data_IF_410425454776
#
_entry.id   IF_410425454776
#
_cell.length_a   1.000
_cell.length_b   1.000
_cell.length_c   1.000
_cell.angle_alpha   90.00
_cell.angle_beta   90.00
_cell.angle_gamma   90.00
#
_symmetry.space_group_name_H-M   'P 1'
#
loop_
_entity.id
_entity.type
_entity.pdbx_description
1 polymer ?
#
# COMPACT_ATOMS: atom_id res chain seq x y z
N UNK A 1 -18.97 -5.99 -11.22
CA UNK A 1 -18.47 -7.26 -10.43
C UNK A 1 -19.52 -7.53 -9.24
N UNK A 2 -19.87 -8.90 -9.08
CA UNK A 2 -20.76 -8.81 -7.63
C UNK A 2 -19.88 -8.21 -6.38
N UNK A 3 -18.57 -8.38 -6.12
CA UNK A 3 -17.89 -7.40 -5.26
C UNK A 3 -18.17 -6.24 -5.17
N UNK A 4 -18.12 -5.47 -6.50
CA UNK A 4 -18.08 -4.35 -6.34
C UNK A 4 -19.81 -3.43 -6.03
N UNK A 5 -20.84 -4.32 -5.65
CA UNK A 5 -22.13 -3.78 -4.77
C UNK A 5 -21.84 -3.80 -3.44
N UNK A 6 -20.43 -4.75 -2.76
CA UNK A 6 -20.62 -4.65 -1.41
C UNK A 6 -19.78 -3.02 -0.83
N UNK A 7 -19.32 -1.96 -1.08
CA UNK A 7 -18.86 -0.98 -0.78
C UNK A 7 -18.99 0.28 -2.08
N UNK A 8 -19.87 1.43 -1.76
CA UNK A 8 -19.35 2.44 -2.49
C UNK A 8 -18.54 3.72 -1.74
N UNK A 9 -18.03 4.19 -2.84
CA UNK A 9 -16.96 5.17 -2.45
C UNK A 9 -17.34 6.13 -1.30
N UNK A 10 -18.77 6.64 -1.28
CA UNK A 10 -19.45 7.90 -0.70
C UNK A 10 -19.29 6.92 0.93
N UNK A 11 -19.52 5.36 1.04
CA UNK A 11 -20.00 5.04 2.19
C UNK A 11 -18.38 4.67 3.06
N UNK A 12 -17.26 4.11 2.35
CA UNK A 12 -16.43 4.07 2.38
C UNK A 12 -15.77 5.42 3.37
N UNK A 13 -15.90 6.81 2.66
CA UNK A 13 -15.69 8.00 3.35
C UNK A 13 -16.15 7.97 5.03
N UNK A 14 -17.56 7.80 5.01
CA UNK A 14 -18.33 8.05 6.40
C UNK A 14 -17.61 6.82 7.21
N UNK A 15 -17.38 5.39 6.78
CA UNK A 15 -16.90 4.54 7.81
C UNK A 15 -15.65 3.95 7.18
N UNK A 16 -14.39 4.61 6.96
CA UNK A 16 -13.07 4.14 6.47
C UNK A 16 -13.10 2.89 7.35
N UNK A 17 -12.99 2.63 8.20
CA UNK A 17 -12.66 1.32 8.85
C UNK A 17 -13.24 0.43 8.38
N UNK A 18 -14.58 -0.18 7.40
CA UNK A 18 -15.13 -0.93 7.00
C UNK A 18 -14.64 -1.30 5.83
N UNK A 19 -12.96 -0.51 5.30
CA UNK A 19 -12.13 -1.20 4.29
C UNK A 19 -11.60 -1.93 4.73
N UNK A 20 -10.81 -2.26 6.11
CA UNK A 20 -10.14 -2.71 6.47
C UNK A 20 -10.73 -4.52 6.48
N UNK A 21 -12.03 -5.07 6.71
CA UNK A 21 -12.81 -6.40 6.58
C UNK A 21 -13.00 -6.19 5.03
N UNK A 22 -12.71 -5.40 4.33
CA UNK A 22 -13.26 -5.89 2.61
C UNK A 22 -11.76 -5.93 2.52
N UNK A 23 -10.69 -5.29 2.75
CA UNK A 23 -9.29 -5.79 2.32
C UNK A 23 -8.70 -7.21 2.74
N UNK A 24 -9.12 -7.52 4.06
CA UNK A 24 -9.05 -8.79 4.29
C UNK A 24 -10.21 -10.14 3.89
N UNK A 25 -10.78 -9.77 3.44
CA UNK A 25 -12.11 -10.21 2.49
C UNK A 25 -11.49 -10.72 0.88
N UNK A 26 -11.10 -10.16 0.53
CA UNK A 26 -10.64 -9.64 -0.98
C UNK A 26 -9.19 -10.59 -1.10
N UNK A 27 -8.47 -10.55 0.08
CA UNK A 27 -7.13 -10.96 -0.56
C UNK A 27 -7.20 -12.64 0.18
N UNK A 28 -8.30 -12.93 1.52
CA UNK A 28 -8.23 -14.33 1.86
C UNK A 28 -9.04 -15.01 1.06
N UNK A 29 -10.03 -14.07 0.27
CA UNK A 29 -10.41 -15.22 -1.41
C UNK A 29 -9.47 -15.14 -2.43
N UNK A 30 -8.93 -14.40 -2.57
CA UNK A 30 -7.87 -14.61 -4.11
C UNK A 30 -6.32 -15.43 -3.62
N UNK A 31 -6.12 -15.87 -2.10
CA UNK A 31 -5.48 -16.60 -1.72
C UNK A 31 -6.12 -18.42 -1.42
N UNK A 32 -6.94 -18.42 -1.64
CA UNK A 32 -7.63 -19.47 -1.94
C UNK A 32 -8.17 -19.87 -3.00
N UNK A 33 -8.68 -19.06 -3.86
CA UNK A 33 -8.48 -19.16 -5.49
C UNK A 33 -7.47 -19.31 -6.13
N UNK A 34 -6.04 -18.84 -5.44
CA UNK A 34 -4.82 -18.86 -6.13
C UNK A 34 -4.27 -20.28 -6.00
N UNK A 35 -4.36 -20.67 -4.24
CA UNK A 35 -4.17 -22.08 -4.28
C UNK A 35 -5.28 -23.05 -5.49
N UNK A 36 -6.12 -22.82 -5.32
CA UNK A 36 -7.30 -23.91 -5.82
C UNK A 36 -6.80 -24.07 -7.16
N UNK A 37 -7.12 -22.91 -8.17
CA UNK A 37 -7.04 -22.89 -9.62
C UNK A 37 -5.52 -23.10 -10.16
N UNK A 38 -4.59 -22.26 -9.65
CA UNK A 38 -3.24 -21.61 -10.34
C UNK A 38 -2.09 -21.85 -8.68
N UNK A 39 -1.94 -22.99 -8.78
CA UNK A 39 -1.24 -23.83 -7.20
C UNK A 39 0.57 -23.17 -7.90
N UNK A 40 0.62 -23.59 -9.17
CA UNK A 40 2.11 -23.11 -9.20
C UNK A 40 2.65 -21.60 -9.32
N UNK A 41 1.92 -20.82 -9.93
CA UNK A 41 1.60 -19.64 -9.91
C UNK A 41 0.50 -18.49 -8.23
N UNK A 42 0.40 -19.48 -7.25
CA UNK A 42 -0.31 -18.69 -6.39
C UNK A 42 0.20 -17.59 -5.64
N UNK A 43 1.58 -17.56 -6.01
CA UNK A 43 2.29 -16.38 -5.02
C UNK A 43 1.50 -14.73 -6.10
N UNK A 44 2.22 -15.11 -7.41
CA UNK A 44 1.94 -13.57 -7.97
C UNK A 44 -0.13 -13.89 -8.40
N UNK A 45 -0.66 -14.82 -8.60
CA UNK A 45 -2.03 -14.93 -9.16
C UNK A 45 -2.73 -14.17 -7.53
N UNK A 46 -2.48 -14.76 -6.43
CA UNK A 46 -3.39 -13.54 -5.20
C UNK A 46 -3.23 -12.25 -5.04
N UNK A 47 -1.51 -11.75 -5.38
CA UNK A 47 -1.98 -10.30 -5.79
C UNK A 47 -2.91 -9.53 -7.10
N UNK A 48 -2.68 -10.66 -7.79
CA UNK A 48 -3.32 -10.28 -9.03
C UNK A 48 -4.82 -9.89 -8.97
N UNK A 49 -5.53 -11.46 -7.91
CA UNK A 49 -7.04 -11.26 -8.03
C UNK A 49 -7.46 -10.35 -6.86
N UNK A 50 -6.30 -9.67 -5.74
CA UNK A 50 -6.90 -9.04 -4.95
C UNK A 50 -6.70 -7.54 -5.47
N UNK A 51 -6.12 -7.35 -6.40
CA UNK A 51 -5.98 -6.55 -7.20
C UNK A 51 -7.07 -6.02 -7.66
N UNK A 52 -7.64 -7.25 -8.98
CA UNK A 52 -8.68 -7.05 -9.85
C UNK A 52 -10.14 -6.64 -8.97
N UNK A 53 -10.17 -7.42 -7.34
CA UNK A 53 -11.36 -6.84 -6.62
C UNK A 53 -11.32 -5.44 -6.28
N UNK A 54 -9.89 -4.98 -6.49
CA UNK A 54 -9.72 -3.80 -5.77
C UNK A 54 -10.26 -2.57 -6.66
N UNK A 55 -9.86 -3.07 -7.86
CA UNK A 55 -9.84 -1.91 -8.95
C UNK A 55 -11.02 -1.17 -9.48
N UNK A 56 -12.31 -2.01 -9.55
CA UNK A 56 -13.68 -1.18 -9.95
C UNK A 56 -14.04 0.09 -9.07
N UNK A 57 -13.63 -0.58 -7.35
CA UNK A 57 -13.74 0.71 -6.31
C UNK A 57 -12.86 1.39 -6.63
N UNK A 58 -11.65 1.46 -6.71
CA UNK A 58 -10.11 2.29 -6.90
C UNK A 58 -10.56 3.43 -8.22
N UNK A 59 -10.92 3.05 -9.19
CA UNK A 59 -11.45 3.74 -10.37
C UNK A 59 -12.57 4.60 -9.94
N UNK A 60 -13.39 4.11 -9.41
CA UNK A 60 -14.71 4.97 -9.27
C UNK A 60 -14.17 5.86 -8.18
N UNK A 61 -13.64 6.08 -7.18
CA UNK A 61 -13.18 6.70 -6.16
C UNK A 61 -12.62 7.55 -7.11
N UNK A 62 -10.72 7.92 -8.17
CA UNK A 62 -10.56 8.73 -8.31
C UNK A 62 -11.32 9.37 -9.79
N UNK A 63 -11.89 8.58 -9.92
CA UNK A 63 -13.41 9.25 -10.65
C UNK A 63 -14.08 10.11 -10.30
N UNK A 64 -14.83 10.13 -8.78
CA UNK A 64 -15.29 11.39 -8.05
C UNK A 64 -14.14 12.38 -7.62
N UNK A 65 -13.13 11.65 -7.44
CA UNK A 65 -12.12 13.03 -6.78
C UNK A 65 -11.90 14.03 -7.63
N UNK A 66 -11.35 13.46 -8.91
CA UNK A 66 -11.22 14.05 -10.05
C UNK A 66 -12.52 15.39 -10.40
N UNK A 67 -13.73 15.01 -10.10
CA UNK A 67 -14.85 16.24 -10.26
C UNK A 67 -15.28 16.72 -9.14
N UNK A 68 -14.66 16.79 -7.58
CA UNK A 68 -14.77 16.87 -6.53
C UNK A 68 -13.44 18.21 -6.77
N UNK A 69 -12.03 17.73 -7.29
CA UNK A 69 -11.10 18.84 -7.80
C UNK A 69 -11.58 19.83 -8.86
N UNK A 70 -12.18 19.65 -9.57
CA UNK A 70 -12.70 20.67 -10.54
C UNK A 70 -13.80 21.78 -9.69
N UNK A 71 -14.41 20.92 -8.61
CA UNK A 71 -15.52 22.00 -8.29
C UNK A 71 -15.33 22.74 -7.04
N UNK A 72 -14.03 22.64 -6.03
CA UNK A 72 -13.71 22.88 -4.92
C UNK A 72 -11.94 24.01 -5.32
N UNK A 73 -12.52 25.18 -4.95
CA UNK A 73 -11.91 26.21 -4.96
C UNK A 73 -10.44 26.23 -4.19
N UNK A 74 -11.13 25.74 -2.81
CA UNK A 74 -10.07 26.21 -1.65
C UNK A 74 -9.24 24.85 -1.46
N UNK A 75 -8.06 25.06 -2.01
CA UNK A 75 -6.67 23.66 -1.57
C UNK A 75 -6.74 22.96 -0.21
N UNK A 76 -6.91 23.94 0.82
CA UNK A 76 -6.93 23.39 2.20
C UNK A 76 -8.45 22.37 2.32
N UNK A 77 -9.61 22.89 2.00
CA UNK A 77 -10.76 21.93 1.68
C UNK A 77 -10.90 20.85 1.16
N UNK A 78 -9.70 21.00 -0.39
CA UNK A 78 -9.71 19.82 -0.84
C UNK A 78 -8.71 18.68 -0.61
N UNK A 79 -7.58 19.28 -0.23
CA UNK A 79 -6.56 18.69 0.69
C UNK A 79 -7.40 17.77 1.40
N UNK A 80 -8.25 18.27 2.73
CA UNK A 80 -9.12 17.39 3.52
C UNK A 80 -10.04 16.08 2.74
N UNK A 81 -10.74 16.46 1.73
CA UNK A 81 -11.13 15.69 0.83
C UNK A 81 -10.79 14.62 0.70
N UNK A 82 -9.37 14.82 -0.10
CA UNK A 82 -8.41 13.78 -0.33
C UNK A 82 -7.49 12.89 0.75
N UNK A 83 -7.37 13.21 1.79
CA UNK A 83 -7.35 12.99 2.86
C UNK A 83 -8.20 11.74 4.09
N UNK A 84 -9.45 11.90 3.65
CA UNK A 84 -10.73 11.17 3.70
C UNK A 84 -10.36 9.84 2.68
N UNK A 85 -9.89 9.71 1.72
CA UNK A 85 -9.90 8.70 0.97
C UNK A 85 -8.75 8.37 1.19
N UNK A 86 -7.35 8.50 1.24
CA UNK A 86 -6.35 7.77 2.25
C UNK A 86 -6.75 7.17 3.31
N UNK A 87 -7.24 7.85 4.02
CA UNK A 87 -7.88 6.94 5.07
C UNK A 87 -8.13 5.52 5.19
N UNK A 88 -9.57 5.53 4.34
CA UNK A 88 -9.58 4.41 3.93
C UNK A 88 -8.88 3.52 3.25
N UNK A 89 -8.38 4.14 2.33
CA UNK A 89 -7.20 3.24 1.19
C UNK A 89 -5.87 2.48 2.29
N UNK A 90 -5.70 3.44 3.68
CA UNK A 90 -5.05 2.59 4.47
C UNK A 90 -5.68 1.45 4.98
N UNK A 91 -6.74 1.82 5.43
CA UNK A 91 -7.75 -0.14 5.89
C UNK A 91 -7.74 -0.70 5.35
N UNK A 92 -7.98 -0.40 3.77
CA UNK A 92 -8.12 -1.35 2.78
C UNK A 92 -6.09 -2.44 2.74
N UNK A 93 -5.96 -1.22 2.91
CA UNK A 93 -3.89 -1.93 2.66
C UNK A 93 -3.96 -2.86 4.16
N UNK A 94 -4.13 -2.38 5.46
CA UNK A 94 -4.41 -3.01 6.44
C UNK A 94 -4.97 -4.28 6.82
N UNK A 95 -6.16 -4.15 5.72
CA UNK A 95 -6.73 -5.49 5.63
C UNK A 95 -6.36 -6.60 5.16
N UNK A 96 -5.59 -5.82 3.57
CA UNK A 96 -4.90 -7.28 2.87
C UNK A 96 -3.78 -7.33 3.88
N UNK A 97 -2.68 -6.79 4.61
CA UNK A 97 -1.50 -6.77 4.24
C UNK A 97 -1.51 -8.03 6.15
N UNK A 98 -2.93 -8.01 6.94
CA UNK A 98 -3.28 -8.66 8.10
C UNK A 98 -4.13 -9.72 7.51
N UNK A 99 -4.52 -10.00 6.50
CA UNK A 99 -4.93 -11.38 5.91
C UNK A 99 -3.61 -12.01 5.30
N UNK A 100 -2.36 -11.46 4.47
CA UNK A 100 -1.88 -12.53 4.59
C UNK A 100 -0.89 -12.55 5.72
N UNK A 101 -0.48 -11.93 6.77
CA UNK A 101 -0.02 -12.14 7.95
C UNK A 101 -0.85 -13.44 8.76
N UNK A 102 -2.01 -13.41 8.62
CA UNK A 102 -3.01 -14.52 9.85
C UNK A 102 -2.63 -15.72 8.53
N UNK A 103 -2.87 -16.17 7.07
CA UNK A 103 -3.04 -16.90 6.25
C UNK A 103 -1.41 -17.51 6.75
N UNK A 104 -0.36 -16.84 6.47
CA UNK A 104 0.89 -17.02 6.74
C UNK A 104 0.85 -17.59 7.92
N UNK A 105 0.38 -17.54 8.79
CA UNK A 105 0.51 -18.42 10.70
C UNK A 105 -0.41 -19.36 10.38
N UNK A 106 -1.06 -19.56 10.26
CA UNK A 106 -2.48 -20.42 9.88
C UNK A 106 -1.82 -21.53 9.15
N UNK A 107 -1.58 -21.49 7.98
CA UNK A 107 -1.09 -22.69 6.87
C UNK A 107 0.35 -23.14 6.91
N UNK A 108 0.77 -24.41 6.81
CA UNK A 108 1.75 -25.32 7.13
C UNK A 108 2.80 -25.03 5.90
N UNK A 109 4.09 -25.04 6.40
CA UNK A 109 5.43 -24.52 6.13
C UNK A 109 5.38 -25.07 4.21
N UNK A 110 4.99 -26.25 4.22
CA UNK A 110 4.96 -26.58 2.45
C UNK A 110 4.10 -25.75 1.49
N UNK A 111 2.93 -25.19 2.07
CA UNK A 111 2.19 -24.35 0.79
C UNK A 111 3.02 -22.75 1.24
N UNK A 112 4.20 -22.59 2.06
CA UNK A 112 4.62 -21.10 1.78
C UNK A 112 5.44 -21.02 0.66
N UNK A 113 6.06 -21.78 0.23
CA UNK A 113 7.34 -21.67 -0.68
C UNK A 113 6.05 -21.89 -2.25
N UNK A 114 5.13 -22.37 -2.01
CA UNK A 114 4.04 -22.35 -3.24
C UNK A 114 3.59 -20.69 -3.15
N UNK A 115 2.90 -19.91 -1.89
CA UNK A 115 2.16 -18.93 -1.97
C UNK A 115 2.94 -17.90 -1.45
N UNK A 116 4.12 -18.06 -0.93
CA UNK A 116 4.82 -16.62 -0.46
C UNK A 116 5.91 -16.39 -0.80
N UNK A 117 6.69 -17.60 -2.25
CA UNK A 117 7.82 -17.48 -2.64
C UNK A 117 8.58 -16.35 -2.97
N UNK A 118 7.45 -15.34 -3.63
CA UNK A 118 8.06 -14.15 -4.14
C UNK A 118 8.51 -13.26 -3.02
N UNK A 119 7.49 -13.19 -2.20
CA UNK A 119 7.34 -12.58 -1.43
C UNK A 119 8.76 -12.55 -0.25
N UNK A 120 8.98 -13.86 0.03
CA UNK A 120 9.81 -14.32 0.70
C UNK A 120 11.45 -13.86 0.32
N UNK A 121 11.38 -14.01 -1.07
CA UNK A 121 12.63 -13.96 -2.05
C UNK A 121 12.63 -12.47 -1.84
N UNK A 122 11.81 -11.57 -2.27
CA UNK A 122 12.03 -10.09 -1.97
C UNK A 122 12.09 -9.24 -0.41
N UNK A 123 11.82 -10.29 0.12
CA UNK A 123 12.13 -9.90 2.06
C UNK A 123 13.75 -9.95 2.22
N UNK A 124 14.01 -11.12 1.49
CA UNK A 124 15.79 -11.75 1.59
C UNK A 124 16.75 -11.06 0.85
N UNK A 125 15.97 -10.70 0.03
CA UNK A 125 17.04 -9.58 -1.00
C UNK A 125 17.06 -8.19 -0.66
N UNK A 126 15.98 -7.92 0.30
CA UNK A 126 15.64 -6.33 1.17
C UNK A 126 17.03 -6.63 2.57
N UNK A 127 16.88 -7.55 3.27
CA UNK A 127 17.75 -7.99 4.16
C UNK A 127 19.04 -8.51 4.12
N UNK A 128 19.41 -8.90 2.82
CA UNK A 128 21.01 -9.32 2.69
C UNK A 128 21.83 -8.03 1.90
N UNK A 129 21.87 -6.53 2.41
CA UNK A 129 22.81 -6.06 2.44
C UNK A 129 23.88 -6.57 2.27
N UNK A 130 24.87 -7.02 1.02
CA UNK A 130 26.37 -6.87 0.96
C UNK A 130 26.43 -6.46 2.10
N UNK A 131 27.51 -6.92 3.33
CA UNK A 131 27.73 -6.57 4.49
C UNK A 131 29.13 -6.02 4.75
N UNK A 132 29.66 -5.42 3.82
CA UNK A 132 30.53 -4.62 3.84
C UNK A 132 30.70 -3.23 4.35
N UNK A 133 31.03 -3.13 5.54
CA UNK A 133 31.83 -2.01 6.72
C UNK A 133 30.75 -0.73 6.72
N UNK A 134 30.20 -0.63 7.76
CA UNK A 134 30.03 0.85 8.44
C UNK A 134 29.50 1.55 7.54
N UNK A 135 28.46 1.63 7.25
CA UNK A 135 27.52 2.61 6.44
C UNK A 135 27.17 4.02 7.75
N UNK A 136 28.05 4.82 7.54
CA UNK A 136 27.32 6.22 8.44
C UNK A 136 25.68 6.03 8.07
N UNK A 137 24.96 6.64 9.46
CA UNK A 137 23.79 6.98 9.59
C UNK A 137 23.26 7.64 8.40
N UNK A 138 23.83 8.66 7.66
CA UNK A 138 23.02 9.17 6.58
C UNK A 138 22.98 8.83 5.19
N UNK A 139 24.03 7.56 4.94
CA UNK A 139 24.25 7.11 3.47
C UNK A 139 22.91 5.88 3.97
N UNK A 140 22.85 5.52 5.47
CA UNK A 140 22.05 4.20 5.47
C UNK A 140 20.18 5.32 4.89
N UNK A 141 20.03 6.60 5.32
CA UNK A 141 18.83 7.21 5.05
C UNK A 141 18.80 7.02 3.58
N UNK A 142 19.72 7.63 3.02
CA UNK A 142 20.04 8.30 1.97
C UNK A 142 19.58 6.90 0.62
N UNK A 143 20.25 5.72 1.08
CA UNK A 143 19.45 4.18 0.75
C UNK A 143 17.88 4.17 1.06
N UNK A 144 17.87 4.29 2.12
CA UNK A 144 15.91 4.18 2.13
C UNK A 144 15.32 4.77 2.10
N UNK A 145 15.56 6.13 1.56
CA UNK A 145 14.61 7.05 1.09
C UNK A 145 14.52 7.24 -0.15
N UNK A 146 16.04 6.77 -1.39
CA UNK A 146 15.74 6.28 -2.71
C UNK A 146 15.14 5.37 -2.86
N UNK A 147 15.25 4.35 -2.30
CA UNK A 147 14.29 3.08 -2.59
C UNK A 147 13.00 3.64 -2.62
N UNK A 148 12.77 3.98 -1.55
CA UNK A 148 11.11 4.41 -1.08
C UNK A 148 10.59 5.56 -2.28
N UNK A 149 11.68 5.75 -2.48
CA UNK A 149 11.69 7.20 -4.04
C UNK A 149 11.08 6.43 -5.22
N UNK A 150 11.90 5.61 -5.30
CA UNK A 150 11.45 4.30 -6.90
C UNK A 150 9.76 4.12 -6.51
N UNK A 151 10.12 3.05 -5.58
CA UNK A 151 8.01 2.71 -4.96
C UNK A 151 7.08 4.37 -5.37
N UNK A 152 7.54 5.03 -4.69
CA UNK A 152 6.29 6.63 -4.58
C UNK A 152 6.26 6.38 -6.37
N UNK A 153 7.69 6.72 -7.15
CA UNK A 153 6.94 7.04 -8.06
C UNK A 153 7.08 5.56 -9.54
N UNK A 154 7.11 4.50 -9.22
CA UNK A 154 6.16 3.07 -9.14
C UNK A 154 4.11 3.82 -9.37
N UNK A 155 4.43 4.44 -7.52
CA UNK A 155 3.09 4.12 -7.62
C UNK A 155 2.08 5.26 -8.57
N UNK A 156 2.76 6.45 -8.83
CA UNK A 156 2.49 7.88 -9.38
C UNK A 156 2.62 7.00 -10.88
N UNK A 157 3.53 6.40 -11.46
CA UNK A 157 3.71 6.00 -13.06
C UNK A 157 2.70 5.05 -13.34
N UNK A 158 2.43 4.09 -12.88
CA UNK A 158 1.16 3.57 -12.83
C UNK A 158 -0.35 3.22 -12.69
N UNK A 159 -0.44 4.26 -11.73
CA UNK A 159 -1.61 5.37 -11.69
C UNK A 159 -2.06 6.01 -12.78
N UNK A 160 -0.61 6.91 -13.20
CA UNK A 160 -1.13 7.60 -14.57
C UNK A 160 -1.02 6.97 -15.85
N UNK A 161 -0.74 5.78 -15.97
CA UNK A 161 -0.66 4.97 -17.32
C UNK A 161 -2.11 4.22 -17.63
N UNK A 162 -2.21 3.34 -15.91
CA UNK A 162 -3.29 2.14 -16.20
C UNK A 162 -4.40 3.01 -15.34
N UNK A 163 -4.83 4.18 -14.31
CA UNK A 163 -5.60 4.60 -13.76
C UNK A 163 -5.38 4.23 -12.35
N UNK A 164 -6.37 3.24 -12.12
CA UNK A 164 -6.30 2.18 -10.46
C UNK A 164 -4.64 1.60 -10.30
N UNK A 165 -3.75 1.69 -11.92
CA UNK A 165 -2.31 0.81 -11.50
C UNK A 165 -1.76 0.74 -10.02
N UNK A 166 -1.75 1.93 -9.47
CA UNK A 166 -0.83 2.20 -8.38
C UNK A 166 -1.67 0.82 -7.27
N UNK A 167 -2.24 0.40 -7.30
CA UNK A 167 -2.98 -0.35 -6.76
C UNK A 167 -2.78 -1.85 -6.24
N UNK A 168 -1.80 -2.19 -7.88
CA UNK A 168 -0.83 -3.41 -7.54
C UNK A 168 -0.11 -3.07 -6.88
N UNK A 169 1.01 -2.21 -6.93
CA UNK A 169 2.67 -1.94 -6.21
C UNK A 169 2.09 -2.57 -4.64
N UNK A 170 1.16 -1.46 -4.15
CA UNK A 170 0.73 -1.20 -2.92
C UNK A 170 0.20 -2.96 -2.50
N UNK A 171 -0.63 -3.42 -3.27
CA UNK A 171 -0.99 -4.65 -3.05
C UNK A 171 -0.17 -5.41 -2.35
N UNK A 172 0.99 -5.31 -3.81
CA UNK A 172 1.94 -5.90 -3.40
C UNK A 172 3.21 -5.52 -2.45
N UNK A 173 3.01 -4.66 -1.96
CA UNK A 173 4.21 -4.03 -0.65
C UNK A 173 2.71 -5.04 0.38
N UNK A 174 1.61 -4.81 0.97
CA UNK A 174 1.12 -5.33 1.71
C UNK A 174 1.44 -6.91 1.83
N UNK A 175 1.13 -7.78 0.67
CA UNK A 175 1.91 -8.92 0.89
C UNK A 175 3.14 -9.24 1.45
N UNK A 176 3.99 -8.42 0.98
CA UNK A 176 5.46 -8.45 1.42
C UNK A 176 5.39 -8.26 2.74
N UNK A 177 5.00 -6.84 2.95
CA UNK A 177 4.80 -6.90 4.92
C UNK A 177 3.66 -7.73 5.84
N UNK A 178 3.32 -7.96 4.83
CA UNK A 178 2.40 -9.45 5.79
C UNK A 178 3.27 -10.44 6.06
N UNK A 179 3.70 -10.96 4.91
CA UNK A 179 4.87 -12.19 4.73
C UNK A 179 5.83 -11.99 5.89
N UNK A 180 6.37 -10.59 6.04
CA UNK A 180 7.29 -10.21 6.77
C UNK A 180 6.95 -10.22 8.37
N UNK A 181 5.51 -9.88 8.59
CA UNK A 181 5.05 -9.74 9.87
C UNK A 181 4.91 -11.20 10.54
N UNK A 182 3.85 -12.27 9.30
CA UNK A 182 3.67 -13.80 9.79
C UNK A 182 5.22 -14.66 9.82
N UNK A 183 5.94 -14.54 9.21
CA UNK A 183 7.51 -15.06 9.34
C UNK A 183 7.58 -14.99 11.17
N UNK A 184 8.18 -13.49 11.44
CA UNK A 184 8.78 -12.95 12.37
C UNK A 184 7.36 -14.01 13.62
N UNK A 185 6.38 -13.59 13.28
CA UNK A 185 5.07 -14.44 14.52
C UNK A 185 5.57 -15.88 14.41
N UNK A 186 5.56 -16.54 13.67
CA UNK A 186 6.59 -18.33 13.06
C UNK A 186 7.40 -17.83 14.12
N UNK A 187 8.40 -17.70 13.63
CA UNK A 187 9.93 -17.60 13.94
C UNK A 187 10.06 -17.15 15.78
N UNK A 188 9.34 -16.51 15.92
CA UNK A 188 9.04 -16.05 18.00
C UNK A 188 8.73 -16.87 18.59
N UNK A 189 7.08 -17.42 18.19
CA UNK A 189 6.49 -18.17 18.95
C UNK A 189 7.01 -19.29 18.92
N UNK A 190 8.32 -20.17 18.33
CA UNK A 190 9.58 -21.14 18.50
C UNK A 190 10.11 -20.99 19.38
N UNK A 191 10.55 -19.59 19.49
CA UNK A 191 11.15 -19.43 20.88
C UNK A 191 10.86 -18.61 22.16
N UNK A 192 9.57 -18.19 22.31
CA UNK A 192 9.08 -17.09 23.47
C UNK A 192 7.76 -17.87 23.90
N UNK A 193 7.49 -18.08 25.74
CA UNK A 193 6.00 -18.65 25.81
C UNK A 193 5.04 -17.79 26.08
N UNK A 194 5.12 -16.26 25.49
CA UNK A 194 4.15 -15.58 25.43
C UNK A 194 3.87 -15.23 24.49
N UNK A 195 2.54 -15.39 23.73
CA UNK A 195 2.05 -15.59 22.43
C UNK A 195 1.27 -14.63 22.46
N UNK A 196 0.90 -13.75 23.05
CA UNK A 196 0.20 -12.61 22.73
C UNK A 196 0.91 -11.10 22.71
N UNK A 197 2.36 -11.11 23.35
CA UNK A 197 3.21 -9.70 23.40
C UNK A 197 4.19 -9.68 22.10
N UNK A 198 3.83 -10.67 21.02
CA UNK A 198 5.13 -10.75 19.92
C UNK A 198 4.52 -10.53 18.51
N UNK A 199 3.15 -10.58 18.06
CA UNK A 199 2.12 -9.69 17.18
C UNK A 199 2.08 -8.53 17.30
N UNK A 200 2.00 -8.11 18.27
CA UNK A 200 1.63 -6.53 18.30
C UNK A 200 3.16 -5.54 18.22
N UNK A 201 4.16 -6.12 18.82
CA UNK A 201 5.30 -5.75 19.12
C UNK A 201 5.98 -6.00 17.14
N UNK A 202 5.69 -7.02 16.83
CA UNK A 202 6.44 -6.79 15.11
C UNK A 202 5.40 -5.98 14.43
N UNK A 203 4.35 -6.06 14.18
CA UNK A 203 3.23 -4.91 13.82
C UNK A 203 3.63 -3.51 13.64
N UNK A 204 3.96 -2.81 15.31
CA UNK A 204 4.48 -1.61 15.38
C UNK A 204 5.71 -1.33 15.14
N UNK A 205 6.92 -2.30 14.86
CA UNK A 205 8.11 -1.89 14.89
C UNK A 205 8.03 -1.44 13.08
N UNK A 206 7.40 -2.08 12.07
CA UNK A 206 6.76 -1.70 11.39
C UNK A 206 6.20 -0.43 10.60
N UNK A 207 5.19 -0.20 11.51
CA UNK A 207 3.85 0.70 11.62
C UNK A 207 4.48 2.32 11.50
N UNK A 208 5.71 2.00 12.95
CA UNK A 208 6.43 3.38 13.45
C UNK A 208 6.83 4.23 11.78
N UNK A 209 7.05 4.09 10.66
CA UNK A 209 7.80 4.64 9.74
C UNK A 209 7.06 4.58 8.63
N UNK A 210 6.00 2.93 8.66
CA UNK A 210 5.17 2.29 7.31
C UNK A 210 3.66 2.93 6.96
N UNK A 211 3.17 3.99 8.47
CA UNK A 211 2.05 4.60 8.02
C UNK A 211 2.45 5.88 7.54
N UNK A 212 3.43 6.22 7.76
CA UNK A 212 4.04 7.68 6.50
C UNK A 212 4.38 7.26 4.99
N UNK A 213 5.27 6.15 4.90
CA UNK A 213 5.15 5.56 3.72
C UNK A 213 3.81 5.19 2.93
N UNK A 214 3.38 4.80 3.51
CA UNK A 214 1.75 3.95 2.95
C UNK A 214 1.21 5.21 2.67
N UNK A 215 0.80 5.99 3.39
CA UNK A 215 0.44 7.10 3.17
C UNK A 215 1.03 8.31 1.97
N UNK A 216 2.30 8.29 1.98
CA UNK A 216 2.75 8.79 0.48
C UNK A 216 2.50 7.97 -0.36
N UNK A 217 2.70 6.72 -0.62
CA UNK A 217 2.10 6.10 -1.59
C UNK A 217 0.92 6.34 -2.22
N UNK A 218 -0.57 6.02 -1.23
CA UNK A 218 -1.30 6.16 -1.65
C UNK A 218 -1.80 7.71 -1.88
N UNK A 219 -1.02 8.57 -1.97
CA UNK A 219 -0.95 10.15 -2.03
C UNK A 219 -0.67 10.18 -3.63
N UNK A 220 0.78 10.03 -4.01
CA UNK A 220 1.29 9.93 -5.41
C UNK A 220 0.11 9.04 -6.18
N UNK A 221 -0.48 7.70 -5.69
CA UNK A 221 -0.97 6.73 -6.85
C UNK A 221 -2.50 7.62 -7.11
N UNK A 222 -3.29 8.53 -5.99
CA UNK A 222 -4.51 9.05 -6.10
C UNK A 222 -4.35 10.63 -6.78
N UNK A 223 -2.72 10.94 -6.91
CA UNK A 223 -2.54 12.23 -7.78
C UNK A 223 -2.60 12.18 -9.21
N UNK A 224 -1.41 10.41 -9.29
CA UNK A 224 -1.20 9.86 -10.65
C UNK A 224 -2.62 9.58 -11.21
N UNK A 225 -3.62 8.81 -10.50
CA UNK A 225 -4.76 8.42 -11.19
C UNK A 225 -5.59 9.44 -11.68
N UNK A 226 -5.54 11.00 -10.35
CA UNK A 226 -6.55 12.06 -10.89
C UNK A 226 -6.12 12.69 -12.29
N UNK A 227 -4.69 12.44 -12.64
CA UNK A 227 -4.23 13.09 -13.76
C UNK A 227 -4.65 12.18 -14.59
N UNK A 228 -4.65 11.23 -14.33
CA UNK A 228 -4.74 10.17 -15.44
C UNK A 228 -6.44 10.23 -16.47
N UNK A 229 -6.99 10.46 -15.52
CA UNK A 229 -8.18 10.66 -15.59
C UNK A 229 -8.73 12.22 -16.55
N UNK A 230 -8.37 12.95 -15.75
CA UNK A 230 -8.32 14.25 -16.80
C UNK A 230 -7.72 14.25 -17.77
N UNK A 231 -6.52 13.86 -18.43
CA UNK A 231 -6.27 13.47 -19.80
C UNK A 231 -7.11 13.10 -20.52
N UNK A 232 -8.02 11.98 -19.62
CA UNK A 232 -8.86 11.15 -20.76
C UNK A 232 -10.37 12.36 -20.61
N UNK A 233 -11.07 12.61 -19.80
CA UNK A 233 -11.60 13.84 -20.12
C UNK A 233 -11.77 14.96 -20.43
N UNK A 234 -10.56 15.66 -20.28
CA UNK A 234 -10.45 17.26 -20.45
C UNK A 234 -9.53 16.92 -21.88
N UNK A 235 -9.56 18.10 -22.92
CA UNK A 235 -8.76 18.18 -23.63
C UNK A 235 -7.70 19.06 -23.34
N UNK A 236 -6.30 18.49 -23.52
CA UNK A 236 -5.04 18.99 -23.25
C UNK A 236 -4.85 20.50 -23.11
N UNK A 237 -4.41 21.42 -22.81
CA UNK A 237 -4.30 22.52 -22.45
C UNK A 237 -5.46 23.53 -21.70
N UNK A 238 -6.64 23.01 -21.67
CA UNK A 238 -8.25 23.79 -20.99
C UNK A 238 -7.76 23.95 -19.34
N UNK A 239 -8.11 25.00 -19.08
CA UNK A 239 -8.64 25.54 -17.67
C UNK A 239 -8.29 24.49 -16.61
N UNK A 240 -9.51 23.80 -17.29
CA UNK A 240 -9.89 22.28 -16.00
C UNK A 240 -8.69 21.27 -15.62
N UNK A 241 -8.41 21.03 -16.96
CA UNK A 241 -6.61 20.35 -16.99
C UNK A 241 -5.50 20.75 -16.42
N UNK A 242 -5.73 22.09 -16.17
CA UNK A 242 -4.29 22.54 -15.27
C UNK A 242 -4.41 22.41 -14.06
N UNK A 243 -5.62 23.29 -13.70
CA UNK A 243 -6.06 22.89 -12.29
C UNK A 243 -5.97 21.56 -11.93
N UNK A 244 -6.45 20.62 -12.51
CA UNK A 244 -6.60 19.24 -11.73
C UNK A 244 -4.94 19.24 -12.05
N UNK A 245 -3.74 19.02 -12.83
CA UNK A 245 -2.45 19.21 -12.87
C UNK A 245 -1.68 19.83 -11.66
N UNK A 246 -1.98 21.24 -11.65
CA UNK A 246 -1.51 22.15 -10.29
C UNK A 246 -2.01 21.17 -9.08
N UNK A 247 -2.98 20.78 -8.59
CA UNK A 247 -3.74 20.28 -7.14
C UNK A 247 -2.76 18.95 -7.75
N UNK A 248 -2.82 18.26 -8.21
CA UNK A 248 -2.00 16.85 -8.44
C UNK A 248 -0.78 16.84 -7.73
N UNK A 249 0.34 18.00 -8.41
CA UNK A 249 1.74 18.46 -8.32
C UNK A 249 1.75 18.62 -6.66
N UNK A 250 1.10 19.43 -6.05
CA UNK A 250 1.05 19.58 -4.98
C UNK A 250 0.25 18.49 -4.17
N UNK A 251 -0.01 17.63 -4.05
CA UNK A 251 -0.24 16.18 -3.48
C UNK A 251 0.86 15.39 -4.13
N UNK A 252 1.12 15.15 -4.81
CA UNK A 252 3.05 14.85 -4.94
C UNK A 252 4.25 15.15 -4.51
N UNK A 253 3.97 16.67 -3.89
CA UNK A 253 5.04 17.09 -3.06
C UNK A 253 4.69 16.90 -1.33
N UNK A 254 3.46 16.47 -1.37
CA UNK A 254 3.33 16.03 0.25
C UNK A 254 3.55 14.89 0.55
N UNK A 255 3.18 13.72 -0.87
CA UNK A 255 3.96 12.72 -0.97
C UNK A 255 5.35 12.31 -0.60
N UNK A 256 6.10 13.50 -1.13
CA UNK A 256 7.31 13.20 -0.82
C UNK A 256 8.12 13.63 0.81
N UNK A 257 6.94 14.87 1.01
CA UNK A 257 7.34 15.14 2.49
C UNK A 257 7.27 13.55 3.05
N UNK A 258 6.08 13.31 3.01
CA UNK A 258 5.47 12.18 4.15
C UNK A 258 6.93 11.22 4.14
N UNK A 259 7.40 10.68 2.85
CA UNK A 259 8.37 9.59 3.10
C UNK A 259 9.92 10.05 3.41
N UNK A 260 9.64 11.47 3.36
CA UNK A 260 10.90 11.86 3.94
C UNK A 260 10.92 11.80 5.40
N UNK A 261 9.86 12.62 5.80
CA UNK A 261 9.01 12.15 7.21
C UNK A 261 9.49 10.87 7.91
N UNK A 262 9.18 9.81 6.87
CA UNK A 262 9.08 8.00 7.43
C UNK A 262 10.57 7.80 7.59
N UNK A 263 11.22 8.19 6.42
CA UNK A 263 12.95 7.74 6.02
C UNK A 263 13.41 8.42 7.38
N UNK A 264 13.07 9.34 7.87
CA UNK A 264 13.62 9.88 9.47
C UNK A 264 12.84 9.07 10.51
N UNK A 265 11.90 8.59 10.47
CA UNK A 265 11.70 8.00 11.60
C UNK A 265 12.30 6.44 11.37
N UNK A 266 12.64 6.17 10.96
CA UNK A 266 13.05 4.54 10.55
C UNK A 266 14.60 4.67 10.52
N UNK A 267 15.48 5.60 10.27
CA UNK A 267 16.85 5.86 10.66
C UNK A 267 17.18 6.08 11.88
N UNK A 268 15.84 7.32 12.27
CA UNK A 268 16.94 7.49 13.82
C UNK A 268 15.93 7.60 14.53
N UNK A 269 14.57 7.02 14.83
CA UNK A 269 13.59 6.80 15.80
C UNK A 269 13.77 5.22 16.32
N UNK A 270 13.25 4.27 15.02
CA UNK A 270 13.04 2.85 15.28
C UNK A 270 13.72 2.47 15.79
N UNK A 271 15.54 2.25 15.47
CA UNK A 271 16.58 1.79 15.92
C UNK A 271 16.96 1.84 17.86
N UNK A 272 16.33 3.15 18.07
CA UNK A 272 16.01 3.64 19.71
C UNK A 272 14.64 2.94 20.14
N UNK A 273 13.74 2.69 19.64
CA UNK A 273 12.14 1.82 20.39
C UNK A 273 12.24 0.57 20.25
N UNK A 274 13.56 -0.15 19.09
CA UNK A 274 13.45 -1.46 19.28
C UNK A 274 14.85 -1.95 18.55
#
# INVERSE_FOLDING_TARGET
MVLESLINPFTAKKHPWEMFFVGFLYNSIAIFLSLWVFEEYASLVMVFLTVMACVPFIYKTIKIEEEIDLKIKKEFVLMKEHSKVLIFLIFLFLGIMLSVAVWYVVFPSSIHQTLFNIQTDTIEKINNPLTGKAIGSFNLFLRIFSNNMKVLMFCLLFAFFYGAGAIFILTWNASVIGVAIGNLIKTNIAKITNYFSVFPLAVLRYMTHGVFEISAYFAAGLAGGIISIAVIKHEGGTKQFRKVLVNSFDMILIAILLLFVAALVEVFITPILF
#
